data_IF_120338704838
#
_entry.id   IF_120338704838
#
_cell.length_a   1.000
_cell.length_b   1.000
_cell.length_c   1.000
_cell.angle_alpha   90.00
_cell.angle_beta   90.00
_cell.angle_gamma   90.00
#
_symmetry.space_group_name_H-M   'P 1'
#
loop_
_entity.id
_entity.type
_entity.pdbx_description
1 polymer ?
#
# COMPACT_ATOMS: atom_id res chain seq x y z
N UNK A 1 21.69 3.02 -5.54
CA UNK A 1 21.08 1.81 -5.24
C UNK A 1 19.86 1.05 -5.51
N UNK A 2 20.11 -0.22 -5.79
CA UNK A 2 18.72 -0.46 -6.32
C UNK A 2 19.11 -1.48 -5.26
N UNK A 3 17.41 -2.23 -4.13
CA UNK A 3 16.84 -2.73 -3.57
C UNK A 3 15.66 -3.13 -3.53
N UNK A 4 15.41 -4.80 -3.42
CA UNK A 4 14.28 -5.27 -3.13
C UNK A 4 13.55 -5.17 -2.32
N UNK A 5 12.43 -4.94 -1.49
CA UNK A 5 11.84 -4.90 -0.78
C UNK A 5 11.89 -5.80 0.15
N UNK A 6 12.05 -7.08 0.02
CA UNK A 6 12.97 -8.06 0.99
C UNK A 6 13.98 -7.51 1.66
N UNK A 7 14.78 -6.94 1.32
CA UNK A 7 16.06 -6.25 1.71
C UNK A 7 15.82 -5.07 2.46
N UNK A 8 15.07 -4.05 2.50
CA UNK A 8 14.27 -2.95 3.27
C UNK A 8 14.15 -3.22 4.45
N UNK A 9 14.56 -2.92 5.38
CA UNK A 9 14.57 -3.11 6.82
C UNK A 9 14.38 -1.34 7.51
N UNK A 10 14.89 -0.34 7.38
CA UNK A 10 14.93 0.63 8.16
C UNK A 10 15.36 1.82 6.66
N UNK A 11 14.49 2.97 7.12
CA UNK A 11 14.79 4.11 6.32
C UNK A 11 16.13 5.29 6.18
N UNK A 12 16.99 4.16 7.21
CA UNK A 12 17.89 4.84 7.19
C UNK A 12 18.73 5.01 6.01
N UNK A 13 19.72 5.92 5.93
CA UNK A 13 20.69 5.95 5.06
C UNK A 13 19.90 6.67 3.57
N UNK A 14 18.68 7.02 3.71
CA UNK A 14 17.80 7.32 2.26
C UNK A 14 17.39 8.61 2.56
N UNK A 15 17.67 9.38 3.56
CA UNK A 15 17.76 10.44 3.76
C UNK A 15 18.26 11.58 2.55
N UNK A 16 17.25 12.53 2.66
CA UNK A 16 17.70 13.65 1.44
C UNK A 16 17.72 12.88 -0.17
N UNK A 17 17.52 11.42 -0.28
CA UNK A 17 17.75 10.91 -1.58
C UNK A 17 16.16 10.96 -2.60
N UNK A 18 15.95 11.02 -3.50
CA UNK A 18 15.55 10.96 -4.24
C UNK A 18 14.94 9.20 -4.82
N UNK A 19 13.83 8.68 -4.49
CA UNK A 19 13.59 7.34 -4.34
C UNK A 19 12.67 7.04 -5.00
N UNK A 20 12.39 5.74 -5.92
CA UNK A 20 11.66 5.65 -7.20
C UNK A 20 11.36 4.02 -6.65
N UNK A 21 10.22 3.95 -6.17
CA UNK A 21 9.25 2.70 -5.67
C UNK A 21 8.54 1.84 -7.28
N UNK A 22 8.75 0.45 -7.60
CA UNK A 22 8.45 -0.15 -8.69
C UNK A 22 7.23 -0.55 -7.82
N UNK A 23 6.12 -1.09 -8.22
CA UNK A 23 4.93 -1.59 -8.19
C UNK A 23 4.36 -0.87 -7.00
N UNK A 24 2.74 -1.02 -7.08
CA UNK A 24 1.95 -1.04 -5.58
C UNK A 24 1.22 -2.17 -5.47
N UNK A 25 1.77 -2.99 -4.66
CA UNK A 25 1.66 -3.37 -3.66
C UNK A 25 1.41 -3.45 -2.35
N UNK A 26 0.88 -4.04 -1.28
CA UNK A 26 0.89 -3.25 0.61
C UNK A 26 2.31 -2.93 0.62
N UNK A 27 3.39 -3.50 0.51
CA UNK A 27 4.56 -3.34 1.09
C UNK A 27 5.46 -2.32 -0.05
N UNK A 28 4.79 -1.91 -0.99
CA UNK A 28 5.48 -0.65 -1.73
C UNK A 28 4.50 0.34 -0.88
N UNK A 29 3.50 0.47 -0.74
CA UNK A 29 2.22 1.81 -0.44
C UNK A 29 3.12 1.84 1.52
N UNK A 30 3.40 1.13 1.75
CA UNK A 30 4.15 1.10 3.23
C UNK A 30 5.65 1.69 3.24
N UNK A 31 6.52 1.08 2.56
CA UNK A 31 7.20 1.39 2.07
C UNK A 31 7.53 3.02 1.50
N UNK A 32 6.65 3.81 0.84
CA UNK A 32 6.42 4.82 0.26
C UNK A 32 5.86 5.61 1.07
N UNK A 33 5.26 5.36 2.15
CA UNK A 33 4.43 6.71 3.19
C UNK A 33 5.70 6.49 4.31
N UNK A 34 6.09 5.34 4.49
CA UNK A 34 7.06 5.49 5.73
C UNK A 34 8.85 6.36 4.94
N UNK A 35 8.91 6.36 3.95
CA UNK A 35 10.17 7.12 3.42
C UNK A 35 9.26 8.28 2.92
N UNK A 36 7.91 9.04 2.47
CA UNK A 36 7.96 10.17 2.56
C UNK A 36 7.75 11.50 3.43
N UNK A 37 7.98 10.66 4.55
CA UNK A 37 8.69 11.46 5.94
C UNK A 37 9.75 11.54 5.87
N UNK A 38 11.64 11.08 5.11
CA UNK A 38 12.30 11.24 5.56
C UNK A 38 13.23 11.89 4.21
N UNK A 39 12.89 10.95 3.33
CA UNK A 39 13.92 10.93 1.93
C UNK A 39 13.16 12.09 1.18
N UNK A 40 13.74 12.87 0.09
CA UNK A 40 13.82 14.08 -0.44
C UNK A 40 12.49 14.18 -1.30
N UNK A 41 12.73 12.84 -1.96
CA UNK A 41 11.41 13.02 -2.71
C UNK A 41 11.10 11.28 -2.69
N UNK A 42 10.00 11.06 -2.95
CA UNK A 42 9.89 9.13 -3.80
C UNK A 42 8.47 9.67 -4.27
N UNK A 43 8.72 8.86 -5.33
CA UNK A 43 7.94 8.12 -6.77
C UNK A 43 7.56 6.62 -6.48
N UNK A 44 6.04 6.45 -6.68
CA UNK A 44 5.69 5.54 -7.08
C UNK A 44 5.15 5.29 -8.42
N UNK A 45 5.76 4.07 -9.03
CA UNK A 45 5.60 3.80 -10.49
C UNK A 45 4.84 2.52 -10.33
N UNK A 46 4.02 2.61 -11.18
CA UNK A 46 2.82 1.50 -11.66
C UNK A 46 2.29 1.42 -12.69
N UNK A 47 1.90 0.03 -13.58
CA UNK A 47 1.45 -0.17 -14.66
C UNK A 47 0.05 -0.28 -14.81
N UNK A 48 -0.57 -0.74 -14.11
CA UNK A 48 -2.28 -0.86 -13.63
C UNK A 48 -2.74 0.26 -12.52
N UNK A 49 -1.85 0.56 -11.81
CA UNK A 49 -2.58 1.18 -10.25
C UNK A 49 -3.46 0.06 -9.96
N UNK A 50 -3.91 0.53 -8.28
CA UNK A 50 -4.54 -0.22 -7.55
C UNK A 50 -5.68 0.25 -6.62
N UNK A 51 -6.51 -0.07 -6.21
CA UNK A 51 -7.22 0.40 -5.23
C UNK A 51 -7.07 0.74 -3.89
N UNK A 52 -6.77 1.65 -3.47
CA UNK A 52 -6.38 2.59 -1.86
C UNK A 52 -7.26 2.09 -1.11
N UNK A 53 -7.71 1.47 -0.12
CA UNK A 53 -8.25 1.15 0.76
C UNK A 53 -7.96 1.45 2.34
N UNK A 54 -8.68 2.23 2.95
CA UNK A 54 -8.22 2.69 4.27
C UNK A 54 -8.80 1.34 5.37
N UNK A 55 -8.30 0.83 6.39
CA UNK A 55 -8.11 0.03 7.43
C UNK A 55 -9.43 0.34 8.19
N UNK A 56 -9.80 1.67 7.91
CA UNK A 56 -11.05 1.78 8.63
C UNK A 56 -12.20 2.39 7.72
N UNK A 57 -13.47 1.38 8.22
CA UNK A 57 -14.23 1.09 7.34
C UNK A 57 -15.41 2.24 8.11
N UNK A 58 -16.46 1.91 7.81
CA UNK A 58 -17.96 2.60 8.66
C UNK A 58 -18.10 2.30 9.65
N UNK A 59 -17.94 3.51 10.61
CA UNK A 59 -18.31 3.93 12.01
C UNK A 59 -17.34 3.29 12.54
N UNK A 60 -15.96 3.51 12.55
CA UNK A 60 -15.01 3.13 13.15
C UNK A 60 -14.46 1.90 13.34
N UNK A 61 -15.24 1.14 12.43
CA UNK A 61 -14.98 -0.43 12.50
C UNK A 61 -13.82 -0.99 11.76
N UNK A 62 -13.19 -2.06 11.74
CA UNK A 62 -12.65 -2.84 10.64
C UNK A 62 -13.02 -2.68 9.37
N UNK A 63 -12.45 -2.63 8.31
CA UNK A 63 -13.12 -2.16 7.25
C UNK A 63 -13.40 -3.99 6.22
N UNK A 64 -12.56 -4.66 7.09
CA UNK A 64 -12.67 -6.29 7.01
C UNK A 64 -13.91 -6.89 7.59
N UNK A 65 -14.60 -6.59 8.51
CA UNK A 65 -15.24 -6.76 9.15
C UNK A 65 -17.08 -6.67 7.80
N UNK A 66 -17.11 -5.69 7.10
CA UNK A 66 -17.82 -5.35 6.18
C UNK A 66 -17.34 -6.36 5.03
N UNK A 67 -16.28 -6.16 4.59
CA UNK A 67 -15.85 -6.56 3.31
C UNK A 67 -16.29 -8.67 3.21
N UNK A 68 -15.36 -9.19 4.46
CA UNK A 68 -15.64 -10.48 4.58
C UNK A 68 -16.31 -11.23 5.04
N UNK A 69 -17.74 -10.49 4.80
CA UNK A 69 -18.56 -11.16 5.34
C UNK A 69 -19.41 -12.22 4.06
N UNK A 70 -20.29 -13.08 5.13
CA UNK A 70 -20.82 -14.28 4.11
C UNK A 70 -22.06 -13.33 2.80
N UNK A 71 -22.83 -12.33 3.04
CA UNK A 71 -23.26 -11.55 2.20
C UNK A 71 -23.01 -11.14 0.91
N UNK A 72 -21.38 -10.34 1.12
CA UNK A 72 -21.32 -9.38 0.03
C UNK A 72 -20.27 -10.29 -0.38
N UNK A 73 -19.82 -11.30 0.02
CA UNK A 73 -18.83 -12.63 -0.50
C UNK A 73 -19.98 -12.96 -1.64
N UNK A 74 -21.16 -13.44 -1.21
CA UNK A 74 -22.10 -14.32 -1.69
C UNK A 74 -22.49 -13.60 -2.92
N UNK A 75 -23.20 -12.28 -2.56
CA UNK A 75 -23.40 -10.86 -3.79
C UNK A 75 -21.98 -10.81 -4.60
N UNK A 76 -20.82 -11.03 -4.39
CA UNK A 76 -19.86 -10.57 -5.28
C UNK A 76 -19.73 -11.95 -5.78
N UNK A 77 -19.76 -13.08 -5.56
CA UNK A 77 -19.88 -14.15 -6.16
C UNK A 77 -21.08 -14.29 -7.45
N UNK A 78 -22.12 -14.22 -7.20
CA UNK A 78 -23.54 -14.20 -8.27
C UNK A 78 -23.88 -13.09 -8.82
N UNK A 79 -23.26 -11.68 -8.85
CA UNK A 79 -23.55 -10.59 -9.57
C UNK A 79 -22.81 -10.78 -10.95
N UNK A 80 -23.57 -10.04 -11.83
CA UNK A 80 -22.61 -10.16 -13.22
C UNK A 80 -21.55 -9.47 -13.23
#
# INVERSE_FOLDING_TARGET
EKLHSWQYKTSHGLEDKTVLIIGIGSSAGDMAVELGHVAKQVYLSTRRGTWVYNRVGPTGWPVDMYRTNLILATIQKYSP
#
